data_IF_259025429833
#
_entry.id   IF_259025429833
#
_cell.length_a   1.000
_cell.length_b   1.000
_cell.length_c   1.000
_cell.angle_alpha   90.00
_cell.angle_beta   90.00
_cell.angle_gamma   90.00
#
_symmetry.space_group_name_H-M   'P 1'
#
loop_
_entity.id
_entity.type
_entity.pdbx_description
1 polymer ?
#
# COMPACT_ATOMS: atom_id res chain seq x y z
N UNK A 1 -35.00 29.54 12.67
CA UNK A 1 -33.87 30.37 13.62
C UNK A 1 -33.37 30.83 12.36
N UNK A 2 -33.50 32.26 12.15
CA UNK A 2 -32.57 33.09 11.43
C UNK A 2 -31.34 33.66 12.43
N UNK A 3 -30.13 33.47 12.12
CA UNK A 3 -29.09 34.22 13.34
C UNK A 3 -28.91 35.12 12.22
N UNK A 4 -29.19 36.59 12.47
CA UNK A 4 -28.00 37.65 11.44
C UNK A 4 -27.87 38.84 12.44
N UNK A 5 -27.11 40.10 12.21
CA UNK A 5 -26.36 40.63 11.57
C UNK A 5 -24.87 41.48 11.78
N UNK A 6 -23.96 40.72 11.14
CA UNK A 6 -22.91 41.92 10.93
C UNK A 6 -21.70 40.93 11.82
N UNK A 7 -21.44 39.78 12.91
CA UNK A 7 -20.20 39.31 13.82
C UNK A 7 -21.07 37.62 13.75
N UNK A 8 -20.30 37.47 13.69
CA UNK A 8 -19.91 35.43 14.09
C UNK A 8 -21.06 35.20 14.73
N UNK A 9 -22.03 34.94 14.28
CA UNK A 9 -22.81 34.74 15.60
C UNK A 9 -22.87 33.14 16.32
N UNK A 10 -23.24 33.50 17.70
CA UNK A 10 -22.78 32.05 18.60
C UNK A 10 -24.48 31.87 19.25
N UNK A 11 -24.28 30.10 19.44
CA UNK A 11 -25.51 29.72 20.28
C UNK A 11 -24.42 29.05 21.57
N UNK A 12 -24.89 29.22 22.24
CA UNK A 12 -24.37 28.69 23.73
C UNK A 12 -25.31 28.02 24.48
N UNK A 13 -24.98 26.84 24.59
CA UNK A 13 -25.20 25.20 24.77
C UNK A 13 -25.27 25.25 26.57
N UNK A 14 -24.64 25.86 27.74
CA UNK A 14 -24.53 26.38 28.89
C UNK A 14 -23.70 27.26 29.24
N UNK A 15 -23.70 27.70 30.30
CA UNK A 15 -23.54 28.86 31.41
C UNK A 15 -22.42 28.39 32.62
N UNK A 16 -22.35 27.20 32.79
CA UNK A 16 -21.74 26.17 34.16
C UNK A 16 -20.56 26.65 34.07
N UNK A 17 -19.43 26.46 35.43
CA UNK A 17 -18.36 26.75 35.48
C UNK A 17 -17.46 25.04 35.44
N UNK A 18 -18.25 24.09 34.70
CA UNK A 18 -17.29 22.98 34.60
C UNK A 18 -18.53 22.47 33.49
N UNK A 19 -17.42 21.10 33.33
CA UNK A 19 -17.70 20.63 31.73
C UNK A 19 -19.30 19.95 32.00
N UNK A 20 -20.32 20.01 31.28
CA UNK A 20 -21.80 19.45 31.11
C UNK A 20 -21.87 18.40 30.05
N UNK A 21 -21.20 18.48 28.95
CA UNK A 21 -21.29 17.06 28.32
C UNK A 21 -22.32 17.53 27.28
N UNK A 22 -22.75 19.12 26.96
CA UNK A 22 -23.79 18.76 26.09
C UNK A 22 -23.41 18.84 24.81
N UNK A 23 -24.31 18.05 23.83
CA UNK A 23 -24.47 18.37 22.32
C UNK A 23 -25.73 19.52 22.12
N UNK A 24 -25.66 19.98 20.85
CA UNK A 24 -26.22 20.45 20.45
C UNK A 24 -26.85 19.45 19.51
N UNK A 25 -28.47 19.12 19.40
CA UNK A 25 -28.63 17.90 18.73
C UNK A 25 -29.39 18.90 17.23
N UNK A 26 -29.38 18.61 16.22
CA UNK A 26 -29.85 18.59 15.02
C UNK A 26 -30.84 17.41 14.56
N UNK A 27 -31.99 17.74 15.05
CA UNK A 27 -32.96 16.20 14.44
C UNK A 27 -34.08 16.24 13.57
N UNK A 28 -34.27 15.59 13.08
CA UNK A 28 -35.20 16.08 11.74
C UNK A 28 -36.59 15.91 12.13
N UNK A 29 -36.90 15.02 13.44
CA UNK A 29 -38.18 14.48 14.40
C UNK A 29 -38.17 14.12 15.26
N UNK A 30 -39.06 14.67 16.46
CA UNK A 30 -38.87 14.00 17.60
C UNK A 30 -39.71 12.52 17.68
N UNK A 31 -40.35 12.04 16.65
CA UNK A 31 -41.23 10.72 16.97
C UNK A 31 -40.74 9.82 15.86
N UNK A 32 -39.68 10.14 14.66
CA UNK A 32 -39.80 9.47 14.04
C UNK A 32 -37.82 9.52 13.73
N UNK A 33 -36.90 9.46 14.76
CA UNK A 33 -35.48 9.97 14.53
C UNK A 33 -35.07 9.00 12.81
N UNK A 34 -35.51 10.15 12.01
CA UNK A 34 -33.65 9.82 10.80
C UNK A 34 -32.98 10.81 10.67
N UNK A 35 -32.11 10.58 10.62
CA UNK A 35 -30.34 11.16 10.32
C UNK A 35 -30.76 13.44 9.62
N UNK A 36 -30.64 14.31 10.56
CA UNK A 36 -30.52 15.10 9.90
C UNK A 36 -29.35 15.44 9.56
N UNK A 37 -29.19 16.18 7.88
CA UNK A 37 -27.77 16.63 7.01
C UNK A 37 -27.33 17.87 7.74
N UNK A 38 -26.24 18.41 8.04
CA UNK A 38 -25.66 19.51 8.26
C UNK A 38 -25.15 19.70 6.53
N UNK A 39 -25.69 21.25 6.41
CA UNK A 39 -25.26 21.68 4.92
C UNK A 39 -24.67 23.07 5.80
N UNK A 40 -23.35 23.12 5.39
CA UNK A 40 -22.37 24.18 5.82
C UNK A 40 -21.18 24.84 4.39
N UNK A 41 -20.98 25.78 4.58
CA UNK A 41 -19.92 26.18 3.38
C UNK A 41 -19.04 26.15 3.80
N UNK A 42 -18.22 25.26 5.67
CA UNK A 42 -17.57 24.98 6.09
C UNK A 42 -17.72 24.55 7.08
N UNK A 43 -16.84 23.47 8.11
CA UNK A 43 -17.06 23.45 8.99
C UNK A 43 -15.49 23.25 10.00
N UNK A 44 -15.77 23.71 11.53
CA UNK A 44 -14.55 23.99 11.63
C UNK A 44 -14.88 23.28 13.36
N UNK A 45 -13.77 22.29 13.65
CA UNK A 45 -14.32 21.49 15.10
C UNK A 45 -13.15 21.82 15.98
N UNK A 46 -13.04 22.22 16.55
CA UNK A 46 -11.80 23.40 17.28
C UNK A 46 -12.50 23.76 18.39
N UNK A 47 -11.31 24.05 19.88
CA UNK A 47 -11.54 24.51 20.98
C UNK A 47 -10.77 25.89 20.85
N UNK A 48 -10.88 26.37 19.87
CA UNK A 48 -10.41 27.64 19.31
C UNK A 48 -10.31 28.14 18.05
N UNK A 49 -11.12 29.50 17.69
CA UNK A 49 -11.20 30.22 16.34
C UNK A 49 -9.95 30.29 16.02
N UNK A 50 -8.72 30.41 16.21
CA UNK A 50 -7.24 30.89 15.70
C UNK A 50 -6.63 29.52 15.43
N UNK A 51 -7.43 28.54 15.27
CA UNK A 51 -6.58 26.96 15.40
C UNK A 51 -6.86 26.89 13.29
N UNK A 52 -7.89 27.25 12.69
CA UNK A 52 -8.00 27.33 11.33
C UNK A 52 -8.91 28.07 11.11
N UNK A 53 -9.15 28.84 9.76
CA UNK A 53 -9.48 29.86 9.02
C UNK A 53 -10.20 28.79 7.75
N UNK A 54 -11.33 27.79 7.49
CA UNK A 54 -11.96 26.95 6.85
C UNK A 54 -12.50 27.73 5.22
N UNK A 55 -12.06 27.30 4.22
CA UNK A 55 -12.52 27.47 3.30
C UNK A 55 -13.71 26.97 2.77
N UNK A 56 -14.49 27.73 2.03
CA UNK A 56 -15.62 26.61 1.09
C UNK A 56 -15.63 24.58 0.67
N UNK A 57 -15.89 24.04 1.82
CA UNK A 57 -16.06 22.84 1.34
C UNK A 57 -15.21 22.62 2.25
N UNK A 58 -14.24 23.28 3.09
CA UNK A 58 -13.25 22.65 4.23
C UNK A 58 -13.98 21.55 5.26
N UNK A 59 -13.40 21.03 5.75
CA UNK A 59 -13.69 20.18 6.88
C UNK A 59 -12.37 20.31 8.38
N UNK A 60 -12.18 20.92 8.99
CA UNK A 60 -11.27 20.48 10.03
C UNK A 60 -11.51 20.54 11.35
N UNK A 61 -10.72 19.55 11.53
CA UNK A 61 -10.70 19.02 12.75
C UNK A 61 -9.26 19.14 13.61
N UNK A 62 -9.12 19.16 14.92
CA UNK A 62 -8.06 19.81 15.81
C UNK A 62 -8.07 18.10 16.16
N UNK A 63 -9.12 17.64 16.73
CA UNK A 63 -9.10 16.43 17.39
C UNK A 63 -9.37 15.01 16.59
N UNK A 64 -10.12 14.03 17.10
CA UNK A 64 -9.88 12.84 16.40
C UNK A 64 -11.48 12.75 15.58
N UNK A 65 -11.42 12.13 14.35
CA UNK A 65 -12.63 12.03 13.60
C UNK A 65 -12.76 10.34 13.06
N UNK A 66 -13.85 9.69 13.59
CA UNK A 66 -14.17 8.24 13.49
C UNK A 66 -15.40 8.35 12.73
N UNK A 67 -15.06 7.27 11.75
CA UNK A 67 -16.21 7.09 11.06
C UNK A 67 -16.85 5.97 10.77
N UNK A 68 -17.78 5.49 10.90
CA UNK A 68 -18.36 3.94 11.41
C UNK A 68 -18.15 3.42 12.53
N UNK A 69 -17.30 4.07 13.45
CA UNK A 69 -17.18 3.46 14.86
C UNK A 69 -17.03 4.15 15.92
N UNK A 70 -17.12 4.43 17.24
CA UNK A 70 -16.53 4.91 18.45
C UNK A 70 -15.20 5.25 18.67
N UNK A 71 -14.79 6.44 18.80
CA UNK A 71 -13.19 6.89 19.47
C UNK A 71 -13.23 6.18 20.65
N UNK A 72 -12.98 5.20 21.22
CA UNK A 72 -13.09 4.80 22.84
C UNK A 72 -11.67 5.64 23.26
N UNK A 73 -11.57 5.96 24.32
CA UNK A 73 -10.29 5.82 25.34
C UNK A 73 -9.12 5.20 25.04
N UNK A 74 -8.76 3.94 24.49
CA UNK A 74 -8.07 3.41 24.60
C UNK A 74 -7.59 2.46 23.13
N UNK A 75 -6.22 2.78 22.77
CA UNK A 75 -5.80 3.32 22.28
C UNK A 75 -5.67 2.95 20.74
N UNK A 76 -5.66 3.74 19.86
CA UNK A 76 -5.44 4.01 18.72
C UNK A 76 -5.07 5.83 17.68
N UNK A 77 -3.62 5.76 17.74
CA UNK A 77 -3.28 6.63 17.70
C UNK A 77 -3.72 7.29 16.46
N UNK A 78 -5.07 7.01 16.13
CA UNK A 78 -5.64 7.54 14.65
C UNK A 78 -5.96 8.84 14.92
N UNK A 79 -6.02 10.08 14.38
CA UNK A 79 -6.39 11.24 14.33
C UNK A 79 -7.58 11.31 13.55
N UNK A 80 -7.32 10.37 12.12
CA UNK A 80 -8.65 9.18 11.52
C UNK A 80 -8.58 8.30 12.06
N UNK A 81 -9.99 8.13 12.25
CA UNK A 81 -10.31 6.51 12.43
C UNK A 81 -11.66 6.34 11.12
N UNK A 82 -11.39 5.20 9.98
CA UNK A 82 -12.81 4.97 9.58
C UNK A 82 -12.75 3.72 9.86
N UNK A 83 -13.92 3.33 10.25
CA UNK A 83 -14.64 1.41 10.18
C UNK A 83 -15.23 1.13 8.67
N UNK A 84 -14.50 1.03 8.08
CA UNK A 84 -15.16 0.70 6.50
C UNK A 84 -13.83 0.99 5.34
N UNK A 85 -14.36 0.96 4.32
CA UNK A 85 -13.24 1.38 2.97
C UNK A 85 -13.38 2.58 2.73
N UNK A 86 -12.02 3.27 2.78
CA UNK A 86 -11.64 4.84 2.01
C UNK A 86 -11.67 4.76 0.66
N UNK A 87 -12.20 5.42 -0.12
CA UNK A 87 -12.26 5.31 -1.61
C UNK A 87 -11.86 7.08 -1.74
N UNK A 88 -10.45 6.89 -2.69
CA UNK A 88 -9.42 8.07 -2.48
C UNK A 88 -8.85 8.22 -3.19
N UNK A 89 -8.27 9.69 -4.26
CA UNK A 89 -7.43 9.62 -5.36
C UNK A 89 -5.91 9.69 -5.19
N UNK A 90 -5.73 10.24 -3.74
CA UNK A 90 -4.80 10.46 -3.60
C UNK A 90 -4.62 10.04 -1.75
N UNK A 91 -3.47 9.02 -1.22
CA UNK A 91 -3.79 9.42 0.70
C UNK A 91 -1.90 9.63 0.88
N UNK A 92 -1.76 10.79 1.18
CA UNK A 92 -0.25 10.99 1.43
C UNK A 92 0.35 10.85 3.04
N UNK A 93 1.61 10.26 2.90
CA UNK A 93 2.34 9.77 4.28
C UNK A 93 3.26 10.60 4.00
N UNK A 94 3.81 11.38 4.93
CA UNK A 94 4.77 12.15 5.07
C UNK A 94 5.26 13.28 3.67
N UNK A 95 4.16 13.91 3.36
CA UNK A 95 3.94 14.26 1.61
C UNK A 95 4.64 13.44 0.41
N UNK A 96 4.50 11.97 0.78
CA UNK A 96 4.34 11.12 -0.41
C UNK A 96 3.47 10.19 -0.81
N UNK A 97 2.90 10.55 -1.76
CA UNK A 97 2.18 9.79 -2.23
C UNK A 97 1.73 8.08 -1.72
N UNK A 98 1.40 7.58 -1.18
CA UNK A 98 1.08 6.07 -1.37
C UNK A 98 0.79 5.76 -2.14
N UNK A 99 1.49 4.96 -3.04
CA UNK A 99 1.39 4.09 -3.98
C UNK A 99 0.83 2.67 -3.66
N UNK A 100 -0.28 2.06 -4.49
CA UNK A 100 -0.98 0.49 -4.54
C UNK A 100 0.79 -0.16 -4.09
N UNK A 101 0.44 -1.04 -3.53
CA UNK A 101 1.73 -2.39 -3.33
C UNK A 101 1.57 -2.99 -5.00
N UNK A 102 2.83 -2.87 -5.75
CA UNK A 102 3.08 -3.56 -6.57
C UNK A 102 3.02 -5.15 -6.43
N UNK A 103 2.91 -5.65 -5.20
CA UNK A 103 3.03 -6.61 -5.01
C UNK A 103 1.34 -7.27 -5.01
N UNK A 104 0.70 -7.96 -5.52
CA UNK A 104 -0.39 -8.69 -5.36
C UNK A 104 0.30 -10.06 -4.80
N UNK A 105 -1.43 -10.43 -3.75
CA UNK A 105 -1.07 -11.54 -2.84
C UNK A 105 -2.86 -11.67 -2.91
N UNK A 106 -2.53 -13.05 -3.03
CA UNK A 106 -3.83 -13.93 -3.71
C UNK A 106 -3.55 -15.65 -2.68
N UNK A 107 -4.92 -15.69 -1.81
CA UNK A 107 -4.41 -16.92 -0.66
C UNK A 107 -3.33 -16.46 0.36
N UNK A 108 -2.51 -17.33 0.17
CA UNK A 108 -1.27 -17.96 1.03
C UNK A 108 0.27 -17.53 -0.29
N UNK A 109 -0.25 -16.93 -1.57
CA UNK A 109 0.86 -16.80 -2.47
C UNK A 109 1.16 -15.09 -2.73
N UNK A 110 2.50 -14.45 -2.58
CA UNK A 110 2.96 -13.25 -3.52
C UNK A 110 2.80 -12.92 -4.63
N UNK A 111 2.96 -12.62 -5.66
CA UNK A 111 3.23 -12.06 -7.14
C UNK A 111 3.72 -10.69 -7.37
N UNK A 112 5.16 -10.63 -8.30
CA UNK A 112 4.71 -9.52 -8.94
C UNK A 112 4.98 -9.63 -10.32
N UNK A 113 4.64 -8.74 -11.30
CA UNK A 113 5.01 -8.79 -12.62
C UNK A 113 6.07 -7.92 -13.30
N UNK A 114 6.69 -7.57 -12.81
CA UNK A 114 7.77 -6.80 -13.24
C UNK A 114 9.25 -7.61 -12.85
N UNK A 115 9.94 -6.60 -13.20
CA UNK A 115 10.93 -6.42 -13.04
C UNK A 115 12.06 -6.25 -11.66
N UNK A 116 12.39 -6.67 -9.90
CA UNK A 116 12.77 -6.70 -9.47
C UNK A 116 14.68 -6.15 -9.36
N UNK A 117 14.58 -5.39 -8.59
CA UNK A 117 16.15 -4.90 -8.20
C UNK A 117 16.74 -4.76 -7.04
N UNK A 118 17.62 -5.59 -6.55
CA UNK A 118 18.18 -5.08 -5.08
C UNK A 118 19.47 -4.76 -5.05
N UNK A 119 19.80 -3.74 -4.13
CA UNK A 119 21.06 -3.07 -4.42
C UNK A 119 21.70 -3.09 -5.55
N UNK A 120 20.79 -2.90 -7.07
CA UNK A 120 21.29 -2.28 -8.34
C UNK A 120 19.68 -1.38 -8.52
N UNK A 121 20.29 -0.82 -10.45
CA UNK A 121 19.19 -0.29 -10.53
C UNK A 121 18.66 -0.95 -11.86
N UNK A 122 17.41 -0.69 -11.59
CA UNK A 122 17.08 -1.58 -13.18
C UNK A 122 17.34 -1.04 -14.69
N UNK A 123 17.63 0.24 -14.43
CA UNK A 123 18.83 0.30 -15.87
C UNK A 123 20.45 -0.76 -15.53
N UNK A 124 20.54 -0.74 -14.35
CA UNK A 124 21.85 -1.97 -14.26
C UNK A 124 21.61 -3.36 -14.29
N UNK A 125 20.77 -3.23 -15.04
CA UNK A 125 20.15 -5.25 -14.84
C UNK A 125 20.85 -5.43 -16.10
N UNK A 126 22.47 -5.92 -16.63
CA UNK A 126 22.93 -6.45 -17.76
C UNK A 126 21.80 -7.74 -17.87
N UNK A 127 21.11 -7.66 -18.91
CA UNK A 127 20.70 -9.20 -19.34
C UNK A 127 19.13 -8.99 -18.98
N UNK A 128 18.48 -8.02 -18.54
CA UNK A 128 17.06 -7.66 -18.29
C UNK A 128 16.65 -8.97 -17.52
N UNK A 129 17.14 -9.10 -16.46
CA UNK A 129 16.70 -10.42 -15.26
C UNK A 129 15.24 -9.68 -14.78
N UNK A 130 14.44 -10.71 -14.64
CA UNK A 130 13.62 -10.68 -13.40
C UNK A 130 13.90 -10.29 -12.27
N UNK A 131 14.80 -10.99 -11.70
CA UNK A 131 15.01 -10.37 -10.38
C UNK A 131 17.12 -10.21 -10.24
N UNK A 132 17.18 -9.35 -10.32
CA UNK A 132 18.53 -8.42 -10.39
C UNK A 132 19.10 -8.24 -8.80
N UNK A 133 19.90 -8.55 -8.25
CA UNK A 133 20.55 -8.57 -6.98
C UNK A 133 22.04 -8.47 -7.15
N UNK A 134 22.01 -6.84 -6.69
CA UNK A 134 24.01 -6.94 -6.61
C UNK A 134 24.13 -7.03 -5.02
N UNK A 135 24.64 -8.31 -4.85
CA UNK A 135 24.72 -8.34 -3.55
C UNK A 135 24.61 -10.16 -2.87
N UNK A 136 24.72 -10.47 -2.11
CA UNK A 136 24.33 -12.12 -1.80
C UNK A 136 22.72 -12.62 -1.53
N UNK A 137 22.42 -13.55 -2.18
CA UNK A 137 21.11 -14.02 -1.67
C UNK A 137 21.72 -15.26 -0.96
N UNK A 138 21.00 -15.61 -0.05
CA UNK A 138 20.84 -16.48 0.79
C UNK A 138 19.57 -17.73 0.80
N UNK A 139 19.98 -18.65 0.13
CA UNK A 139 18.78 -19.73 0.02
C UNK A 139 19.74 -21.72 1.21
N UNK A 140 18.48 -22.15 1.43
CA UNK A 140 18.83 -23.55 1.66
C UNK A 140 18.78 -24.13 0.38
N UNK A 141 18.18 -23.78 -0.27
CA UNK A 141 18.04 -25.01 -1.47
C UNK A 141 17.57 -23.71 -2.53
N UNK A 142 18.01 -24.07 -3.98
CA UNK A 142 17.27 -23.14 -5.40
C UNK A 142 17.26 -24.28 -6.31
N UNK A 143 16.12 -24.71 -6.73
CA UNK A 143 15.65 -25.70 -7.73
C UNK A 143 15.89 -24.73 -9.07
N UNK A 144 16.46 -25.01 -10.06
CA UNK A 144 16.47 -24.46 -11.55
C UNK A 144 15.53 -25.46 -12.55
N UNK A 145 14.56 -24.75 -12.54
CA UNK A 145 13.73 -25.73 -14.05
C UNK A 145 13.74 -25.10 -15.05
N UNK A 146 14.32 -25.80 -15.84
CA UNK A 146 14.70 -25.12 -17.57
C UNK A 146 13.87 -26.07 -18.02
N UNK A 147 11.92 -25.25 -18.16
CA UNK A 147 11.15 -25.45 -18.76
C UNK A 147 11.30 -25.81 -20.43
N UNK A 148 12.57 -25.73 -20.85
CA UNK A 148 12.51 -25.57 -22.22
C UNK A 148 13.94 -26.57 -22.84
N UNK A 149 14.81 -27.09 -21.79
CA UNK A 149 15.62 -28.02 -22.08
C UNK A 149 15.23 -29.34 -21.76
N UNK A 150 15.10 -30.67 -22.96
CA UNK A 150 15.14 -31.69 -22.71
C UNK A 150 16.89 -32.10 -22.15
N UNK A 151 16.76 -32.07 -21.15
CA UNK A 151 18.17 -32.70 -20.21
C UNK A 151 18.96 -33.60 -21.44
N UNK A 152 20.23 -33.34 -21.41
CA UNK A 152 20.86 -34.49 -22.06
C UNK A 152 21.13 -35.69 -21.60
N UNK A 153 19.63 -36.50 -21.73
CA UNK A 153 19.66 -37.67 -21.10
C UNK A 153 19.91 -38.98 -22.82
N UNK A 154 20.38 -38.38 -24.10
CA UNK A 154 20.79 -38.87 -24.86
C UNK A 154 21.84 -39.54 -24.64
N UNK A 155 22.60 -38.86 -24.01
CA UNK A 155 23.76 -40.26 -23.96
C UNK A 155 23.59 -41.68 -23.17
N UNK A 156 22.38 -41.95 -22.45
CA UNK A 156 22.11 -42.97 -22.38
C UNK A 156 21.40 -43.88 -23.35
N UNK A 157 20.60 -43.21 -23.94
CA UNK A 157 19.70 -43.98 -25.52
C UNK A 157 21.10 -44.86 -26.12
N UNK A 158 20.17 -45.96 -26.63
CA UNK A 158 21.10 -47.32 -27.03
C UNK A 158 21.64 -46.72 -28.39
N UNK A 159 21.14 -46.07 -28.75
CA UNK A 159 22.06 -45.32 -30.72
C UNK A 159 22.61 -44.20 -30.35
N UNK A 160 22.98 -43.88 -28.63
CA UNK A 160 24.35 -42.95 -28.75
C UNK A 160 25.64 -43.59 -29.52
N UNK A 161 26.31 -42.86 -30.54
CA UNK A 161 27.28 -42.39 -30.58
C UNK A 161 28.44 -42.20 -29.66
N UNK A 162 29.02 -43.01 -29.20
CA UNK A 162 29.73 -42.89 -27.88
C UNK A 162 31.71 -42.28 -28.67
N UNK A 163 31.99 -40.86 -28.84
CA UNK A 163 32.60 -41.07 -29.14
C UNK A 163 34.23 -41.61 -28.82
N UNK A 164 35.06 -41.68 -29.59
CA UNK A 164 36.94 -42.08 -28.81
C UNK A 164 37.04 -41.11 -28.49
N UNK A 165 37.74 -41.38 -27.04
CA UNK A 165 38.67 -40.10 -25.78
C UNK A 165 39.30 -39.66 -26.72
N UNK A 166 40.43 -39.98 -27.62
CA UNK A 166 41.55 -39.43 -28.50
C UNK A 166 40.60 -37.99 -28.98
N UNK A 167 39.46 -37.84 -29.53
CA UNK A 167 38.37 -37.09 -30.04
C UNK A 167 37.99 -36.17 -29.25
N UNK A 168 37.24 -36.91 -27.95
CA UNK A 168 36.98 -36.08 -27.02
C UNK A 168 37.99 -34.95 -26.08
N UNK A 169 39.21 -35.95 -26.13
CA UNK A 169 40.39 -34.75 -25.85
C UNK A 169 40.83 -33.65 -26.53
N UNK A 170 40.83 -33.82 -28.09
CA UNK A 170 41.33 -33.19 -29.26
C UNK A 170 40.23 -31.65 -28.75
N UNK A 171 38.92 -32.34 -28.88
CA UNK A 171 37.69 -31.18 -28.74
C UNK A 171 37.84 -30.03 -27.65
N UNK A 172 38.62 -30.69 -26.27
CA UNK A 172 38.23 -29.48 -24.94
C UNK A 172 39.66 -29.22 -24.79
N UNK A 173 40.57 -29.82 -25.59
CA UNK A 173 41.84 -29.05 -25.67
C UNK A 173 41.51 -27.87 -26.85
N UNK A 174 40.68 -27.86 -27.86
CA UNK A 174 40.19 -26.88 -28.72
C UNK A 174 39.10 -25.44 -28.04
N UNK A 175 38.38 -26.49 -27.54
CA UNK A 175 37.00 -25.92 -27.18
C UNK A 175 36.60 -25.09 -25.88
N UNK A 176 37.30 -26.08 -25.08
CA UNK A 176 37.52 -25.70 -23.42
C UNK A 176 36.15 -26.98 -22.74
N UNK A 177 35.13 -27.27 -23.58
CA UNK A 177 34.06 -28.03 -22.58
C UNK A 177 33.46 -29.16 -23.57
N UNK A 178 32.93 -29.67 -23.00
CA UNK A 178 32.39 -30.69 -23.47
C UNK A 178 31.47 -31.04 -24.89
N UNK A 179 31.44 -31.57 -25.84
CA UNK A 179 30.75 -31.51 -27.06
C UNK A 179 29.37 -31.54 -26.32
N UNK A 180 28.04 -30.36 -27.06
CA UNK A 180 26.86 -30.27 -26.71
C UNK A 180 26.70 -29.67 -25.45
N UNK A 181 27.72 -29.11 -24.86
CA UNK A 181 27.87 -28.78 -23.45
C UNK A 181 28.10 -27.30 -23.41
N UNK A 182 27.21 -26.16 -23.37
CA UNK A 182 27.53 -25.02 -23.27
C UNK A 182 28.90 -24.42 -22.51
#
# INVERSE_FOLDING_TARGET
LVIDNGNNPSIVNGIGSTELNRYLQIVNSTGLVTPSGLKAGGLLVANNFNYASPAKGDMVVQGRLGIGDALTSNPSNHTLLVNGTLNSTGIYVNNQLMVSSPWVTSSSKISYSGNVAIGTTLSNNPNSYMLAVNGKIGAKDVQIENSSATWPDYVFENDYYLPFLSEVEQFILKHKHLKDIP
#
